data_IF_832192622632
#
_entry.id   IF_832192622632
#
_cell.length_a   1.000
_cell.length_b   1.000
_cell.length_c   1.000
_cell.angle_alpha   90.00
_cell.angle_beta   90.00
_cell.angle_gamma   90.00
#
_symmetry.space_group_name_H-M   'P 1'
#
loop_
_entity.id
_entity.type
_entity.pdbx_description
1 polymer ?
#
# COMPACT_ATOMS: atom_id res chain seq x y z
N UNK A 1 10.69 44.02 5.04
CA UNK A 1 10.93 43.30 4.05
C UNK A 1 9.80 42.05 4.39
N UNK A 2 8.22 42.00 3.88
CA UNK A 2 7.30 40.91 4.42
C UNK A 2 7.59 39.65 2.78
N UNK A 3 7.65 38.83 4.10
CA UNK A 3 7.61 37.44 3.36
C UNK A 3 6.81 37.06 2.25
N UNK A 4 6.74 36.75 1.12
CA UNK A 4 5.46 36.07 0.81
C UNK A 4 5.42 34.68 1.00
N UNK A 5 3.89 34.52 1.21
CA UNK A 5 3.63 32.89 1.69
C UNK A 5 3.88 32.23 0.39
N UNK A 6 5.07 31.09 1.24
CA UNK A 6 5.38 30.02 0.38
C UNK A 6 4.49 29.39 0.09
N UNK A 7 3.39 29.24 -0.98
CA UNK A 7 2.71 28.13 -1.21
C UNK A 7 3.48 27.02 -1.02
N UNK A 8 3.38 25.55 -0.28
CA UNK A 8 4.08 24.56 -0.38
C UNK A 8 3.98 23.60 -1.55
N UNK A 9 5.39 23.47 -2.12
CA UNK A 9 5.34 22.68 -3.63
C UNK A 9 4.23 21.78 -3.66
N UNK A 10 3.41 21.69 -4.88
CA UNK A 10 2.21 20.60 -5.17
C UNK A 10 2.72 19.14 -4.75
N UNK A 11 2.10 18.92 -3.85
CA UNK A 11 2.17 17.50 -3.28
C UNK A 11 2.08 16.29 -4.66
N UNK A 12 2.62 15.04 -4.70
CA UNK A 12 1.84 14.36 -5.27
C UNK A 12 0.64 13.96 -5.47
N UNK A 13 -0.20 13.70 -6.93
CA UNK A 13 -1.61 13.44 -6.38
C UNK A 13 -1.52 12.30 -6.61
N UNK A 14 -2.88 11.54 -6.27
CA UNK A 14 -3.34 10.17 -6.34
C UNK A 14 -2.84 9.17 -7.27
N UNK A 15 -3.07 10.07 -8.52
CA UNK A 15 -2.70 9.55 -10.17
C UNK A 15 -0.96 9.33 -10.22
N UNK A 16 -0.31 10.39 -10.17
CA UNK A 16 1.04 9.93 -10.14
C UNK A 16 1.45 8.78 -8.98
N UNK A 17 0.97 9.17 -7.62
CA UNK A 17 1.13 7.56 -6.84
C UNK A 17 0.97 6.30 -7.41
N UNK A 18 -0.58 5.91 -7.75
CA UNK A 18 -0.71 5.07 -8.54
C UNK A 18 0.17 4.79 -10.02
N UNK A 19 0.88 5.22 -10.56
CA UNK A 19 1.73 4.85 -11.16
C UNK A 19 2.99 4.12 -11.08
N UNK A 20 3.20 4.60 -9.34
CA UNK A 20 4.43 4.27 -9.12
C UNK A 20 4.71 2.46 -9.52
N UNK A 21 6.01 2.20 -9.47
CA UNK A 21 6.54 0.79 -9.42
C UNK A 21 6.16 0.33 -8.05
N UNK A 22 5.16 0.09 -7.49
CA UNK A 22 5.06 -0.40 -6.34
C UNK A 22 6.03 -1.58 -5.91
N UNK A 23 6.21 -3.04 -6.98
CA UNK A 23 7.09 -3.99 -6.73
C UNK A 23 8.54 -3.23 -6.12
N UNK A 24 9.22 -2.38 -6.95
CA UNK A 24 10.24 -1.96 -7.24
C UNK A 24 10.35 -1.19 -5.85
N UNK A 25 9.24 -0.15 -5.39
CA UNK A 25 9.28 0.25 -3.91
C UNK A 25 9.72 -0.54 -2.85
N UNK A 26 8.95 -1.90 -3.12
CA UNK A 26 9.14 -3.18 -1.95
C UNK A 26 10.85 -3.56 -2.25
N UNK A 27 10.97 -3.81 -3.18
CA UNK A 27 12.09 -4.17 -3.30
C UNK A 27 13.49 -3.53 -2.91
N UNK A 28 13.27 -2.31 -3.25
CA UNK A 28 14.51 -1.30 -2.42
C UNK A 28 13.96 -0.70 -0.80
N UNK A 29 12.50 -0.50 -0.38
CA UNK A 29 12.77 0.00 0.48
C UNK A 29 12.88 -1.33 1.40
N UNK A 30 12.22 -2.62 1.15
CA UNK A 30 12.83 -3.37 2.03
C UNK A 30 14.12 -3.61 2.24
N UNK A 31 15.28 -4.15 1.17
CA UNK A 31 16.53 -4.04 1.28
C UNK A 31 17.19 -2.96 1.58
N UNK A 32 16.83 -1.94 1.74
CA UNK A 32 17.34 -0.50 2.03
C UNK A 32 16.79 0.42 2.90
N UNK A 33 17.24 0.41 4.05
CA UNK A 33 16.85 1.60 5.32
C UNK A 33 16.93 2.97 4.68
N UNK A 34 16.12 3.90 5.42
CA UNK A 34 16.24 5.58 4.69
C UNK A 34 15.40 5.78 3.95
N UNK A 35 15.65 6.75 3.16
CA UNK A 35 14.79 7.41 1.69
C UNK A 35 13.79 6.39 1.10
N UNK A 36 14.00 5.09 0.80
CA UNK A 36 14.01 4.34 0.21
C UNK A 36 12.55 3.24 0.95
N UNK A 37 12.99 3.69 2.22
CA UNK A 37 12.04 2.75 3.12
C UNK A 37 11.20 4.34 3.36
N UNK A 38 11.25 5.54 3.79
CA UNK A 38 10.42 6.03 3.71
C UNK A 38 9.70 6.32 2.59
N UNK A 39 10.44 6.22 1.30
CA UNK A 39 9.43 6.30 0.13
C UNK A 39 8.37 4.83 0.24
N UNK A 40 8.36 4.16 0.66
CA UNK A 40 8.01 2.26 0.52
C UNK A 40 6.57 2.76 1.06
N UNK A 41 6.81 3.54 2.53
CA UNK A 41 5.77 3.84 3.51
C UNK A 41 4.53 4.88 3.24
N UNK A 42 5.35 5.99 2.37
CA UNK A 42 4.92 7.11 2.04
C UNK A 42 4.18 6.95 0.42
N UNK A 43 4.91 7.84 -0.39
CA UNK A 43 4.17 7.55 -1.95
C UNK A 43 3.50 5.96 -2.02
N UNK A 44 4.45 5.05 -1.80
CA UNK A 44 4.33 3.74 -2.42
C UNK A 44 2.94 3.22 -1.13
N UNK A 45 2.87 3.64 -0.11
CA UNK A 45 1.62 2.92 0.65
C UNK A 45 0.28 3.73 0.02
N UNK A 46 0.44 5.02 -0.16
CA UNK A 46 -0.63 5.70 -0.94
C UNK A 46 -0.91 5.18 -1.96
N UNK A 47 0.05 5.04 -3.06
CA UNK A 47 -0.08 4.17 -4.24
C UNK A 47 -1.08 3.14 -4.38
N UNK A 48 -0.45 2.71 -3.35
CA UNK A 48 -1.14 0.66 -3.18
C UNK A 48 -2.59 1.28 -2.80
N UNK A 49 -3.22 1.75 -1.86
CA UNK A 49 -4.16 2.20 -1.35
C UNK A 49 -4.97 2.41 -2.78
N UNK A 50 -4.52 3.74 -3.37
CA UNK A 50 -5.35 4.18 -4.33
C UNK A 50 -5.72 3.34 -5.47
N UNK A 51 -4.83 2.04 -5.81
CA UNK A 51 -4.97 0.83 -6.78
C UNK A 51 -5.91 -0.06 -6.06
N UNK A 52 -5.83 -0.08 -4.77
CA UNK A 52 -6.73 -1.76 -4.27
C UNK A 52 -8.02 -0.54 -4.44
N UNK A 53 -8.04 0.50 -3.68
CA UNK A 53 -9.41 1.69 -3.71
C UNK A 53 -10.59 1.50 -5.18
N UNK A 54 -9.43 1.28 -6.71
CA UNK A 54 -10.54 1.26 -7.50
C UNK A 54 -10.82 0.09 -7.85
N UNK A 55 -9.71 -0.85 -7.63
CA UNK A 55 -10.42 -2.09 -7.60
C UNK A 55 -11.57 -2.44 -6.55
N UNK A 56 -12.16 -1.61 -5.61
CA UNK A 56 -13.08 -2.31 -4.87
C UNK A 56 -12.36 -3.15 -3.62
N UNK A 57 -11.44 -3.10 -3.51
CA UNK A 57 -10.97 -3.85 -2.32
C UNK A 57 -11.12 -3.64 -0.67
N UNK A 58 -11.66 -4.11 0.25
CA UNK A 58 -12.04 -3.99 1.26
C UNK A 58 -10.38 -3.41 2.23
N UNK A 59 -10.36 -2.74 2.59
CA UNK A 59 -9.67 -2.45 3.89
C UNK A 59 -8.99 -3.75 4.88
N UNK A 60 -9.99 -4.47 5.19
CA UNK A 60 -10.11 -5.71 6.26
C UNK A 60 -9.67 -6.85 5.37
N UNK A 61 -9.62 -6.90 4.18
CA UNK A 61 -8.68 -7.80 3.33
C UNK A 61 -7.47 -7.80 3.12
N UNK A 62 -7.13 -6.56 3.31
CA UNK A 62 -5.19 -6.25 3.04
C UNK A 62 -4.85 -6.18 4.57
N UNK A 63 -5.84 -6.13 5.48
CA UNK A 63 -5.17 -5.97 6.88
C UNK A 63 -5.53 -7.57 6.96
N UNK A 64 -6.06 -7.93 6.70
CA UNK A 64 -5.56 -10.01 7.07
C UNK A 64 -4.61 -10.80 6.39
N UNK A 65 -4.55 -10.50 5.08
CA UNK A 65 -3.41 -10.66 4.15
C UNK A 65 -1.96 -10.10 5.22
N UNK A 66 -2.06 -8.69 5.99
CA UNK A 66 -1.01 -8.54 6.74
C UNK A 66 -0.51 -9.50 7.94
N UNK A 67 -1.83 -9.97 8.53
CA UNK A 67 -1.59 -10.99 9.77
C UNK A 67 -1.31 -12.36 9.33
N UNK A 68 -1.36 -12.70 7.68
CA UNK A 68 -0.84 -14.28 7.25
C UNK A 68 0.71 -13.75 6.94
N UNK A 69 1.19 -12.76 6.44
CA UNK A 69 2.38 -12.57 5.96
C UNK A 69 3.50 -12.53 7.76
N UNK A 70 2.82 -11.28 8.68
CA UNK A 70 3.39 -11.72 9.52
C UNK A 70 3.38 -12.98 10.72
N UNK A 71 2.12 -14.19 9.94
CA UNK A 71 2.12 -15.46 10.90
C UNK A 71 3.36 -16.33 10.18
N UNK A 72 2.81 -16.15 8.64
CA UNK A 72 3.55 -17.46 8.07
C UNK A 72 4.63 -16.82 7.31
N UNK A 73 4.92 -15.75 7.50
CA UNK A 73 6.13 -15.25 6.19
C UNK A 73 5.23 -14.89 4.87
N UNK A 74 5.88 -14.03 4.13
CA UNK A 74 5.52 -13.01 3.14
C UNK A 74 5.50 -14.07 1.90
N UNK A 75 6.60 -15.01 1.45
CA UNK A 75 6.61 -16.21 0.79
C UNK A 75 5.49 -16.86 0.74
N UNK A 76 5.20 -17.56 1.92
CA UNK A 76 4.00 -18.06 2.17
C UNK A 76 2.64 -17.75 1.50
N UNK A 77 2.38 -16.20 2.06
CA UNK A 77 1.40 -14.85 1.63
C UNK A 77 1.27 -15.67 0.08
N UNK A 78 2.37 -15.43 -0.66
CA UNK A 78 2.27 -15.17 -2.07
C UNK A 78 2.17 -16.03 -2.91
N UNK A 79 2.27 -17.55 -2.26
CA UNK A 79 1.26 -18.23 -2.87
C UNK A 79 0.43 -18.67 -2.79
N UNK A 80 -0.70 -17.98 -1.88
CA UNK A 80 -2.13 -18.07 -1.64
C UNK A 80 -2.54 -18.38 -2.60
N UNK A 81 -3.72 -19.07 -3.38
CA UNK A 81 -4.38 -18.68 -4.81
C UNK A 81 -4.81 -17.90 -4.42
N UNK A 82 -6.17 -17.49 -3.57
CA UNK A 82 -6.49 -16.09 -3.42
C UNK A 82 -5.76 -15.03 -2.46
N UNK A 83 -4.84 -14.40 -2.49
CA UNK A 83 -4.41 -13.35 -1.82
C UNK A 83 -5.31 -12.02 -0.92
N UNK A 84 -6.36 -11.47 -2.20
CA UNK A 84 -7.36 -10.97 -2.03
C UNK A 84 -7.99 -11.12 -2.68
N UNK A 85 -9.92 -10.74 -2.68
CA UNK A 85 -10.96 -10.94 -3.43
C UNK A 85 -10.14 -10.48 -4.94
N UNK A 86 -11.16 -11.38 -6.00
CA UNK A 86 -11.02 -10.64 -7.06
C UNK A 86 -9.34 -10.90 -8.23
N UNK A 87 -9.81 -11.57 -9.32
CA UNK A 87 -8.55 -11.86 -10.45
C UNK A 87 -8.35 -11.01 -10.58
N UNK A 88 -8.22 -10.02 -10.65
CA UNK A 88 -7.55 -8.49 -11.19
C UNK A 88 -6.87 -7.92 -10.21
N UNK A 89 -6.72 -8.40 -8.38
CA UNK A 89 -6.42 -7.59 -7.76
C UNK A 89 -5.06 -8.92 -7.24
N UNK A 90 -5.87 -9.89 -7.31
CA UNK A 90 -5.01 -11.32 -7.03
C UNK A 90 -3.47 -11.03 -7.83
N UNK A 91 -3.83 -10.74 -8.97
CA UNK A 91 -2.44 -10.79 -9.96
C UNK A 91 -1.68 -9.46 -9.48
N UNK A 92 -2.24 -8.44 -9.02
CA UNK A 92 -1.29 -7.05 -8.62
C UNK A 92 -0.71 -7.91 -7.24
N UNK A 93 -1.69 -7.95 -6.11
CA UNK A 93 -0.94 -8.07 -4.96
C UNK A 93 -0.22 -9.24 -4.66
N UNK A 94 0.14 -10.45 -5.80
CA UNK A 94 0.57 -11.86 -5.84
C UNK A 94 1.86 -10.95 -6.20
N UNK A 95 2.22 -10.03 -7.16
CA UNK A 95 3.22 -9.13 -7.69
C UNK A 95 3.98 -8.71 -6.74
N UNK A 96 3.33 -7.87 -6.20
CA UNK A 96 4.00 -6.93 -4.53
C UNK A 96 4.43 -8.51 -3.54
N UNK A 97 3.90 -9.18 -3.59
CA UNK A 97 4.08 -10.42 -2.34
C UNK A 97 5.30 -11.11 -2.87
N UNK A 98 5.30 -11.22 -4.29
CA UNK A 98 6.44 -11.77 -4.84
C UNK A 98 7.76 -11.29 -4.41
N UNK A 99 7.88 -9.81 -4.90
CA UNK A 99 8.76 -8.88 -5.24
C UNK A 99 9.26 -8.23 -3.52
N UNK A 100 8.45 -8.52 -2.92
CA UNK A 100 8.49 -8.64 -1.02
C UNK A 100 9.39 -9.70 -1.08
N UNK A 101 9.15 -10.64 -1.24
CA UNK A 101 9.78 -11.84 -0.87
C UNK A 101 11.21 -12.65 -1.50
N UNK A 102 11.25 -11.22 -2.94
CA UNK A 102 12.98 -11.30 -2.86
C UNK A 102 13.47 -10.49 -2.31
N UNK A 103 13.48 -9.49 -1.35
CA UNK A 103 13.77 -8.66 -0.45
C UNK A 103 13.88 -8.79 0.99
N UNK A 104 12.88 -9.43 1.71
CA UNK A 104 12.18 -9.99 2.69
C UNK A 104 13.38 -10.94 3.23
N UNK A 105 14.31 -10.12 4.59
CA UNK A 105 15.64 -11.06 4.99
C UNK A 105 14.72 -11.26 6.30
N UNK A 106 14.03 -12.86 6.83
CA UNK A 106 13.79 -13.61 7.54
C UNK A 106 12.73 -12.50 8.24
N UNK A 107 12.50 -13.01 9.91
CA UNK A 107 11.27 -12.36 10.26
C UNK A 107 10.97 -10.97 10.51
N UNK A 108 12.46 -9.96 10.60
CA UNK A 108 12.13 -8.61 10.17
C UNK A 108 11.70 -8.33 8.93
N UNK A 109 12.44 -8.68 8.11
CA UNK A 109 11.58 -8.49 6.45
C UNK A 109 10.35 -8.81 6.16
N UNK A 110 9.66 -10.26 6.91
CA UNK A 110 7.99 -10.50 7.12
C UNK A 110 7.39 -9.20 7.54
N UNK A 111 8.19 -8.90 9.08
CA UNK A 111 6.98 -7.87 9.77
C UNK A 111 7.41 -6.71 9.14
N UNK A 112 8.21 -6.43 8.68
CA UNK A 112 8.39 -5.31 7.97
C UNK A 112 7.04 -4.88 6.73
N UNK A 113 7.25 -5.71 5.99
CA UNK A 113 5.79 -5.99 5.05
C UNK A 113 4.93 -6.23 5.55
N UNK A 114 4.73 -6.75 6.72
CA UNK A 114 3.38 -6.67 7.10
C UNK A 114 3.06 -5.31 8.06
N UNK A 115 3.67 -4.34 8.52
CA UNK A 115 3.42 -2.92 8.74
C UNK A 115 3.60 -2.32 7.46
N UNK A 116 3.85 -2.46 6.33
CA UNK A 116 3.39 -1.81 5.04
C UNK A 116 2.10 -2.34 4.63
N UNK A 117 1.67 -3.32 4.99
CA UNK A 117 0.12 -3.69 4.09
C UNK A 117 -0.95 -3.46 5.41
N UNK A 118 -0.27 -3.15 6.68
CA UNK A 118 -1.12 -2.50 7.78
C UNK A 118 -1.36 -0.91 7.14
N UNK A 119 -0.04 -0.74 6.62
CA UNK A 119 -0.24 1.08 6.40
C UNK A 119 -1.69 1.39 5.24
N UNK A 120 -1.00 0.38 4.34
CA UNK A 120 -1.83 0.33 2.91
C UNK A 120 -3.71 0.58 3.86
N UNK A 121 -3.99 -0.34 4.30
CA UNK A 121 -5.19 -1.18 5.16
C UNK A 121 -5.64 -0.01 5.48
N UNK A 122 -5.03 1.11 6.18
CA UNK A 122 -5.04 2.26 6.89
C UNK A 122 -5.71 3.52 6.07
N UNK A 123 -4.88 3.31 4.95
CA UNK A 123 -4.92 4.42 4.08
C UNK A 123 -6.10 4.20 2.89
N UNK A 124 -6.22 3.01 2.91
CA UNK A 124 -7.96 2.41 2.15
C UNK A 124 -8.65 2.84 2.82
N UNK A 125 -9.01 2.66 3.93
CA UNK A 125 -10.35 2.47 5.12
C UNK A 125 -10.29 3.95 4.98
N UNK A 126 -9.04 5.24 5.21
CA UNK A 126 -9.46 6.63 5.27
C UNK A 126 -10.22 6.72 3.89
N UNK A 127 -9.52 5.94 2.91
CA UNK A 127 -10.30 6.71 1.42
C UNK A 127 -11.97 6.23 1.21
N UNK A 128 -12.26 4.90 1.88
CA UNK A 128 -13.27 4.48 1.93
C UNK A 128 -14.64 4.99 2.54
N UNK A 129 -13.96 5.97 3.61
CA UNK A 129 -14.78 6.84 4.38
C UNK A 129 -14.90 8.21 4.11
N UNK A 130 -13.82 8.67 3.46
CA UNK A 130 -14.18 9.70 2.80
C UNK A 130 -15.46 9.49 1.57
N UNK A 131 -15.08 8.65 0.87
CA UNK A 131 -15.91 8.45 -0.46
C UNK A 131 -17.42 8.14 0.30
N UNK A 132 -17.93 7.49 0.92
CA UNK A 132 -18.94 7.31 1.71
C UNK A 132 -19.67 8.87 2.03
N UNK A 133 -18.75 9.60 2.68
CA UNK A 133 -19.28 10.74 3.45
C UNK A 133 -19.46 11.55 2.00
N UNK A 134 -19.12 11.80 1.05
CA UNK A 134 -19.17 12.18 -0.09
C UNK A 134 -20.31 11.70 -0.54
N UNK A 135 -20.75 10.63 -1.12
CA UNK A 135 -21.68 10.20 -1.57
C UNK A 135 -23.27 10.29 -0.96
N UNK A 136 -22.66 10.57 0.89
CA UNK A 136 -23.73 10.82 1.43
C UNK A 136 -24.24 11.97 1.34
N UNK A 137 -23.39 13.29 1.30
CA UNK A 137 -23.32 14.87 0.66
C UNK A 137 -24.20 14.78 -0.46
N UNK A 138 -23.82 14.36 -1.75
CA UNK A 138 -24.46 14.39 -2.73
C UNK A 138 -26.06 13.82 -3.08
N UNK A 139 -26.51 12.95 -2.09
CA UNK A 139 -27.77 12.78 -1.80
C UNK A 139 -28.59 13.06 -0.84
N UNK A 140 -28.65 14.40 -0.27
CA UNK A 140 -29.30 15.46 0.59
C UNK A 140 -29.36 16.89 -0.15
#
# INVERSE_FOLDING_TARGET
MTSAPQTPPPGRTDDELAQSDIPAMLRYGLSFAGPHRTALFGDGAVGAAVLLDRLGIQPRAVAFLAKVVRSGGVRYAAELPEPVPGEEAVSMVRAWLESAATAANGIDGDEETARWMEAVAELLGLRHAHRARAAGASSS
#
